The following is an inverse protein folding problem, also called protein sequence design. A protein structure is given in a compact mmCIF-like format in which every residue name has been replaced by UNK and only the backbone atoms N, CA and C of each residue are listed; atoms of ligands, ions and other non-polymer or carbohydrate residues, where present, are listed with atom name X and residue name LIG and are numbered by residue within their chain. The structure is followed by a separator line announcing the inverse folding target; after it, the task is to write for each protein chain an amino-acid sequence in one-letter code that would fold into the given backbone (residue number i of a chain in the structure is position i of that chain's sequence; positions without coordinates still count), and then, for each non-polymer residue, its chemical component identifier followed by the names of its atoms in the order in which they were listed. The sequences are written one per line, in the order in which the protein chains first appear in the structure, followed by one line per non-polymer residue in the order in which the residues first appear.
data_IF_656387790258
#
_entry.id   IF_656387790258
#
_cell.length_a   1.000
_cell.length_b   1.000
_cell.length_c   1.000
_cell.angle_alpha   90.00
_cell.angle_beta   90.00
_cell.angle_gamma   90.00
#
_symmetry.space_group_name_H-M   'P 1'
#
loop_
_entity.id
_entity.type
_entity.pdbx_description
1 polymer ?
#
# COMPACT_ATOMS: atom_id res chain seq x y z
N UNK A 1 51.89 73.51 53.82
CA UNK A 1 51.89 75.33 54.68
C UNK A 1 51.14 75.98 53.62
N UNK A 2 50.84 76.50 54.53
CA UNK A 2 50.18 78.19 53.81
C UNK A 2 50.34 79.07 52.73
N UNK A 3 49.64 79.41 52.03
CA UNK A 3 49.54 80.56 50.82
C UNK A 3 50.59 81.73 51.40
N UNK A 4 51.68 82.26 50.58
CA UNK A 4 51.13 84.09 50.52
C UNK A 4 51.44 84.38 49.61
N UNK A 5 50.48 85.55 48.87
CA UNK A 5 50.75 86.26 48.13
C UNK A 5 51.52 87.55 48.78
N UNK A 6 52.29 87.99 47.92
CA UNK A 6 52.58 89.37 48.36
C UNK A 6 52.98 90.39 47.36
N UNK A 7 51.87 91.15 47.01
CA UNK A 7 52.26 92.03 46.08
C UNK A 7 53.32 93.19 45.43
N UNK A 8 53.08 94.09 44.57
CA UNK A 8 53.70 95.07 43.84
C UNK A 8 54.35 95.62 45.10
N UNK A 9 55.87 95.98 44.25
CA UNK A 9 56.20 97.27 45.18
C UNK A 9 57.32 98.14 44.20
N UNK A 10 56.82 98.94 42.79
CA UNK A 10 57.46 99.42 41.96
C UNK A 10 58.45 100.53 42.89
N UNK A 11 59.60 100.09 42.62
CA UNK A 11 60.69 101.23 43.11
C UNK A 11 61.43 102.04 41.98
N UNK A 12 60.98 103.44 41.79
CA UNK A 12 60.70 104.29 40.49
C UNK A 12 62.35 104.69 40.06
N UNK A 13 63.39 103.81 40.57
CA UNK A 13 64.44 104.18 40.80
C UNK A 13 65.77 103.63 39.30
N UNK A 14 64.94 102.54 38.89
CA UNK A 14 65.37 101.46 38.04
C UNK A 14 65.03 102.24 36.56
N UNK A 15 64.55 102.72 36.04
CA UNK A 15 64.04 103.41 34.71
C UNK A 15 65.07 104.96 35.08
N UNK A 16 65.62 105.38 35.65
CA UNK A 16 66.54 106.47 35.92
C UNK A 16 67.53 105.91 36.06
N UNK A 17 68.77 104.57 36.19
CA UNK A 17 69.90 104.01 36.12
C UNK A 17 69.86 103.52 34.56
N UNK A 18 68.84 102.95 33.54
CA UNK A 18 68.77 102.50 32.69
C UNK A 18 69.05 103.86 31.23
N UNK A 19 68.45 104.76 31.74
CA UNK A 19 68.70 106.02 31.08
C UNK A 19 70.60 106.84 30.89
N UNK A 20 70.97 106.34 31.63
CA UNK A 20 72.51 107.12 32.48
C UNK A 20 73.47 106.16 31.36
N UNK A 21 73.16 105.35 30.55
CA UNK A 21 73.87 104.64 29.85
C UNK A 21 73.90 104.44 28.20
N UNK A 22 73.33 104.99 28.17
CA UNK A 22 73.14 105.83 26.31
C UNK A 22 73.84 105.90 25.57
N UNK A 23 75.28 105.80 26.28
CA UNK A 23 76.21 106.99 25.34
C UNK A 23 77.52 107.06 25.35
N UNK A 24 77.77 105.68 26.18
CA UNK A 24 79.60 104.43 26.54
C UNK A 24 79.43 103.91 24.95
N UNK A 25 80.39 104.56 24.06
CA UNK A 25 81.16 104.12 22.76
C UNK A 25 81.98 102.86 23.04
N UNK A 26 81.51 101.75 23.87
CA UNK A 26 82.58 100.21 23.84
C UNK A 26 82.07 99.83 21.79
N UNK A 27 83.36 99.76 21.69
CA UNK A 27 83.23 98.79 20.11
C UNK A 27 82.64 97.84 20.07
N UNK A 28 82.27 97.76 18.84
CA UNK A 28 81.77 96.90 17.99
C UNK A 28 82.79 95.55 17.62
N UNK A 29 82.74 95.03 18.75
CA UNK A 29 83.53 93.54 18.33
C UNK A 29 82.70 92.45 17.31
N UNK A 30 83.55 92.70 16.18
CA UNK A 30 83.76 91.66 15.09
C UNK A 30 83.30 90.20 16.03
N UNK A 31 82.95 89.40 15.97
CA UNK A 31 82.80 87.96 16.31
C UNK A 31 82.46 87.31 15.01
N UNK A 32 82.80 87.37 14.04
CA UNK A 32 82.76 86.46 12.77
C UNK A 32 83.70 85.11 13.49
N UNK A 33 83.33 84.04 13.88
CA UNK A 33 84.49 83.40 14.37
C UNK A 33 83.78 82.11 15.74
N UNK A 34 82.76 82.04 16.47
CA UNK A 34 82.74 81.46 17.66
C UNK A 34 81.34 81.05 16.87
N UNK A 35 82.21 79.49 16.37
CA UNK A 35 81.06 77.90 16.47
C UNK A 35 80.35 77.95 18.09
N UNK A 36 78.94 77.30 18.07
CA UNK A 36 78.18 77.40 19.24
C UNK A 36 79.04 75.71 19.79
N UNK A 37 79.31 75.59 21.29
CA UNK A 37 79.91 74.73 21.96
C UNK A 37 79.02 73.15 22.04
N UNK A 38 77.52 73.26 21.39
CA UNK A 38 76.82 72.08 21.32
C UNK A 38 76.80 71.53 20.04
N UNK A 39 78.28 72.31 19.23
CA UNK A 39 78.99 70.52 18.20
C UNK A 39 79.59 70.35 18.36
N UNK A 40 79.99 69.64 20.04
CA UNK A 40 81.10 68.99 20.37
C UNK A 40 80.67 67.85 21.37
N UNK A 41 79.70 68.41 22.19
CA UNK A 41 79.19 67.28 22.66
C UNK A 41 78.31 65.99 21.95
N UNK A 42 79.52 64.73 21.63
CA UNK A 42 78.72 63.77 21.15
C UNK A 42 77.65 63.25 22.25
N UNK A 43 76.37 63.17 22.44
CA UNK A 43 75.38 62.53 23.30
C UNK A 43 75.65 61.53 23.40
N UNK A 44 76.44 60.85 23.86
CA UNK A 44 75.88 59.49 24.06
C UNK A 44 74.95 58.76 25.09
N UNK A 45 74.43 57.93 24.10
CA UNK A 45 73.36 57.49 25.25
C UNK A 45 73.25 57.05 26.02
N UNK A 46 72.47 57.05 27.41
CA UNK A 46 72.45 56.50 28.55
C UNK A 46 71.95 54.77 28.05
N UNK A 47 72.42 53.95 29.41
CA UNK A 47 72.32 52.43 28.97
C UNK A 47 70.44 51.90 29.05
N UNK A 48 69.51 53.11 29.86
CA UNK A 48 68.20 53.19 29.31
C UNK A 48 68.18 53.44 28.42
N UNK A 49 68.54 54.12 27.81
CA UNK A 49 68.33 54.96 26.00
C UNK A 49 68.10 53.65 25.47
N UNK A 50 69.24 52.82 25.23
CA UNK A 50 69.57 51.88 24.36
C UNK A 50 68.41 50.77 24.66
N UNK A 51 68.16 50.27 26.17
CA UNK A 51 67.23 49.10 26.31
C UNK A 51 65.89 49.38 25.78
N UNK A 52 65.52 50.98 25.63
CA UNK A 52 64.23 51.68 25.31
C UNK A 52 64.01 51.25 23.80
N UNK A 53 64.95 51.82 23.34
CA UNK A 53 65.30 51.82 21.32
C UNK A 53 65.40 50.12 21.18
N UNK A 54 65.99 49.20 21.79
CA UNK A 54 66.06 47.82 21.21
C UNK A 54 64.35 46.94 21.73
N UNK A 55 63.92 47.59 22.94
CA UNK A 55 62.50 47.25 23.13
C UNK A 55 61.62 47.84 22.18
N UNK A 56 61.40 49.09 21.35
CA UNK A 56 60.63 49.52 20.61
C UNK A 56 60.54 49.08 19.42
N UNK A 57 61.92 48.65 18.90
CA UNK A 57 62.87 47.52 17.82
C UNK A 57 61.78 46.18 17.68
N UNK A 58 61.79 45.67 18.96
CA UNK A 58 61.51 44.50 18.86
C UNK A 58 59.60 44.09 19.14
N UNK A 59 59.31 45.29 19.62
CA UNK A 59 57.49 45.37 19.97
C UNK A 59 57.00 46.07 18.46
N UNK A 60 58.05 46.87 17.42
CA UNK A 60 57.68 46.58 16.04
C UNK A 60 57.90 45.37 14.97
N UNK A 61 58.53 45.04 15.72
CA UNK A 61 59.03 43.53 15.19
C UNK A 61 57.90 42.34 15.06
N UNK A 62 57.77 42.63 16.82
CA UNK A 62 56.09 41.77 16.83
C UNK A 62 54.52 41.98 16.15
N UNK A 63 54.38 43.47 16.21
CA UNK A 63 54.11 43.99 15.42
C UNK A 63 53.72 43.90 14.30
N UNK A 64 54.54 43.87 13.52
CA UNK A 64 54.35 43.07 12.05
C UNK A 64 54.30 41.52 11.86
N UNK A 65 55.25 40.74 12.46
CA UNK A 65 54.40 39.40 12.99
C UNK A 65 53.13 39.01 13.35
N UNK A 66 52.31 40.17 14.24
CA UNK A 66 50.86 39.69 14.25
C UNK A 66 50.22 40.08 13.32
N UNK A 67 50.11 41.19 12.07
CA UNK A 67 49.68 41.81 11.37
C UNK A 67 50.23 40.02 10.11
N UNK A 68 51.18 40.17 10.13
CA UNK A 68 51.50 38.52 9.31
C UNK A 68 50.65 37.20 9.29
N UNK A 69 50.53 36.98 11.16
CA UNK A 69 49.38 35.92 11.19
C UNK A 69 47.88 36.31 11.07
N UNK A 70 47.75 37.89 11.43
CA UNK A 70 46.39 37.50 10.56
C UNK A 70 45.49 38.03 9.41
N UNK A 71 46.87 38.28 8.63
CA UNK A 71 46.53 37.97 7.53
C UNK A 71 46.87 36.79 6.75
N UNK A 72 47.09 35.81 7.18
CA UNK A 72 47.55 34.37 6.83
C UNK A 72 46.25 33.56 7.91
N UNK A 73 46.06 33.69 9.15
CA UNK A 73 44.87 33.07 9.22
C UNK A 73 43.51 33.93 8.32
N UNK A 74 43.42 34.66 8.16
CA UNK A 74 42.17 35.08 6.83
C UNK A 74 42.00 34.46 5.57
N UNK A 75 43.47 34.43 5.24
CA UNK A 75 43.50 33.52 4.34
C UNK A 75 43.36 31.82 4.14
N UNK A 76 43.55 31.65 5.12
CA UNK A 76 43.42 30.45 5.74
C UNK A 76 41.93 29.61 5.65
N UNK A 77 40.93 30.83 6.67
CA UNK A 77 39.91 31.03 6.74
C UNK A 77 38.86 31.30 5.43
N UNK A 78 39.24 31.66 4.06
CA UNK A 78 38.55 31.95 3.03
C UNK A 78 39.11 30.18 2.21
N UNK A 79 40.39 30.11 2.15
CA UNK A 79 40.21 28.62 1.74
C UNK A 79 39.32 28.11 1.96
N UNK A 80 39.74 27.14 3.25
CA UNK A 80 38.67 26.42 3.75
C UNK A 80 37.39 26.44 3.18
N UNK A 81 36.65 27.88 3.82
CA UNK A 81 35.51 28.13 2.59
C UNK A 81 35.13 28.28 0.88
N UNK A 82 36.21 28.02 0.63
CA UNK A 82 36.23 27.64 -1.32
C UNK A 82 36.19 26.17 -0.95
N UNK A 83 37.13 25.35 -0.39
CA UNK A 83 37.16 24.09 -0.19
C UNK A 83 35.67 23.63 0.19
N UNK A 84 35.34 24.05 1.31
CA UNK A 84 33.78 23.47 1.12
C UNK A 84 32.91 24.00 0.21
N UNK A 85 32.74 24.87 -0.23
CA UNK A 85 31.93 25.46 -1.44
C UNK A 85 32.22 24.07 -2.64
N UNK A 86 33.59 23.66 -3.24
CA UNK A 86 34.08 23.45 -3.94
C UNK A 86 32.98 21.73 -3.85
N UNK A 87 33.54 21.35 -2.53
CA UNK A 87 33.19 19.93 -2.29
C UNK A 87 31.35 19.88 -2.52
N UNK A 88 30.75 20.83 -2.13
CA UNK A 88 29.46 20.88 -1.81
C UNK A 88 28.86 20.92 -3.50
N UNK A 89 29.76 21.97 -4.46
CA UNK A 89 29.77 21.50 -5.78
C UNK A 89 29.71 20.89 -6.29
N UNK A 90 30.52 19.80 -6.02
CA UNK A 90 31.12 18.38 -6.46
C UNK A 90 30.45 16.83 -6.41
N UNK A 91 29.45 16.97 -4.96
CA UNK A 91 28.31 16.96 -4.52
C UNK A 91 27.28 16.42 -5.44
N UNK A 92 27.31 17.93 -5.47
CA UNK A 92 25.74 18.66 -6.27
C UNK A 92 25.65 17.89 -7.69
N UNK A 93 27.38 17.78 -8.57
CA UNK A 93 27.36 17.44 -9.97
C UNK A 93 27.05 15.77 -9.78
N UNK A 94 27.62 15.46 -8.94
CA UNK A 94 27.55 13.54 -8.74
C UNK A 94 25.89 13.43 -8.63
N UNK A 95 25.12 14.09 -8.06
CA UNK A 95 23.61 13.88 -7.60
C UNK A 95 23.01 14.41 -8.92
N UNK A 96 23.16 15.40 -9.50
CA UNK A 96 22.51 15.88 -11.12
C UNK A 96 22.90 14.15 -11.88
N UNK A 97 23.94 13.71 -12.27
CA UNK A 97 24.54 12.68 -13.27
C UNK A 97 23.50 11.58 -12.35
N UNK A 98 23.40 11.16 -10.73
CA UNK A 98 22.61 10.21 -10.46
C UNK A 98 20.87 10.11 -11.22
N UNK A 99 20.93 11.15 -10.79
CA UNK A 99 19.33 11.51 -11.78
C UNK A 99 19.25 11.30 -12.78
N UNK A 100 20.09 12.19 -14.10
CA UNK A 100 19.97 11.73 -15.62
C UNK A 100 20.02 9.84 -15.44
N UNK A 101 20.94 9.47 -14.98
CA UNK A 101 21.08 8.15 -15.02
C UNK A 101 19.38 7.62 -14.48
N UNK A 102 19.17 7.89 -13.73
CA UNK A 102 17.55 7.27 -12.88
C UNK A 102 16.59 7.41 -14.35
N UNK A 103 16.24 8.69 -14.74
CA UNK A 103 15.64 9.55 -15.67
C UNK A 103 15.90 8.86 -16.87
N UNK A 104 16.91 8.34 -17.55
CA UNK A 104 17.27 7.74 -18.68
C UNK A 104 17.32 6.18 -18.41
N UNK A 105 17.14 5.83 -17.25
CA UNK A 105 16.50 4.22 -17.37
C UNK A 105 15.22 4.05 -17.27
N UNK A 106 14.31 5.51 -17.00
CA UNK A 106 12.96 5.37 -16.28
C UNK A 106 12.34 5.62 -17.93
N UNK A 107 12.86 6.50 -18.78
CA UNK A 107 12.96 6.71 -20.39
C UNK A 107 12.69 5.46 -21.15
N UNK A 108 13.96 4.93 -20.85
CA UNK A 108 14.39 3.32 -21.73
C UNK A 108 13.45 2.15 -21.11
N UNK A 109 13.00 2.65 -19.75
CA UNK A 109 11.22 1.33 -19.44
C UNK A 109 10.18 1.72 -20.62
N UNK A 110 10.36 0.84 -21.66
CA UNK A 110 9.24 0.51 -22.44
C UNK A 110 7.17 0.76 -22.03
N UNK A 111 7.45 1.43 -20.91
CA UNK A 111 6.21 1.24 -20.13
C UNK A 111 4.90 1.35 -21.32
N UNK A 112 5.46 2.01 -22.29
CA UNK A 112 4.19 2.26 -23.00
C UNK A 112 3.88 0.87 -23.94
N UNK A 113 4.75 0.38 -23.82
CA UNK A 113 4.85 -0.84 -24.99
C UNK A 113 4.22 -2.07 -24.35
N UNK A 114 4.36 -1.84 -22.97
CA UNK A 114 4.22 -3.10 -21.81
C UNK A 114 2.62 -2.50 -21.59
N UNK A 115 2.22 -1.66 -21.08
CA UNK A 115 0.78 -1.02 -21.29
C UNK A 115 -0.09 -1.69 -22.56
N UNK A 116 0.68 -1.38 -23.70
CA UNK A 116 -0.10 -1.66 -24.85
C UNK A 116 -0.35 -3.34 -25.16
N UNK A 117 0.81 -3.82 -24.82
CA UNK A 117 0.59 -5.36 -24.57
C UNK A 117 -0.57 -5.82 -23.76
N UNK A 118 -0.43 -5.54 -22.26
CA UNK A 118 -1.22 -5.87 -21.44
C UNK A 118 -2.36 -5.46 -21.59
N UNK A 119 -3.49 -4.24 -22.48
CA UNK A 119 -4.34 -3.73 -23.37
C UNK A 119 -4.86 -4.44 -24.16
N UNK A 120 -3.73 -5.07 -25.14
CA UNK A 120 -4.24 -6.02 -26.27
C UNK A 120 -4.77 -7.37 -25.31
N UNK A 121 -4.06 -7.87 -23.79
CA UNK A 121 -4.62 -9.10 -23.67
C UNK A 121 -5.96 -8.57 -22.76
N UNK A 122 -6.12 -7.66 -22.37
CA UNK A 122 -7.10 -7.28 -21.40
C UNK A 122 -8.70 -7.39 -22.60
N UNK A 123 -8.19 -6.61 -23.91
CA UNK A 123 -9.23 -6.84 -24.79
C UNK A 123 -9.67 -8.39 -25.57
N UNK A 124 -8.39 -9.17 -25.58
CA UNK A 124 -8.87 -10.49 -25.39
C UNK A 124 -9.32 -11.00 -25.15
N UNK A 125 -9.10 -11.33 -23.34
CA UNK A 125 -9.89 -11.56 -22.37
C UNK A 125 -11.32 -11.08 -22.64
N UNK A 126 -11.68 -10.39 -22.78
CA UNK A 126 -13.43 -9.59 -22.64
C UNK A 126 -13.82 -10.44 -23.94
N UNK A 127 -13.43 -10.18 -25.14
CA UNK A 127 -13.93 -11.06 -26.61
C UNK A 127 -14.15 -12.51 -26.03
N UNK A 128 -13.06 -13.08 -24.81
CA UNK A 128 -13.71 -14.54 -24.90
C UNK A 128 -14.68 -14.56 -23.54
N UNK A 129 -14.55 -13.83 -23.03
CA UNK A 129 -15.76 -13.58 -21.84
C UNK A 129 -17.01 -13.39 -22.29
N UNK A 130 -16.89 -12.46 -23.45
CA UNK A 130 -18.68 -12.45 -24.17
C UNK A 130 -18.98 -13.85 -24.77
N UNK A 131 -18.02 -14.21 -25.47
CA UNK A 131 -18.12 -15.74 -26.34
C UNK A 131 -19.02 -16.68 -25.20
N UNK A 132 -18.16 -16.81 -23.85
CA UNK A 132 -18.85 -17.69 -22.14
C UNK A 132 -19.73 -17.19 -22.12
N UNK A 133 -20.63 -16.30 -21.80
CA UNK A 133 -21.61 -15.77 -21.62
C UNK A 133 -22.68 -15.81 -22.66
N UNK A 134 -22.54 -15.88 -23.94
CA UNK A 134 -23.85 -16.56 -24.95
C UNK A 134 -23.25 -17.88 -24.27
N UNK A 135 -22.53 -18.74 -24.62
CA UNK A 135 -22.71 -20.16 -23.99
C UNK A 135 -23.43 -20.62 -22.87
N UNK A 136 -23.31 -19.38 -22.19
CA UNK A 136 -24.11 -19.66 -20.64
C UNK A 136 -25.60 -19.48 -20.90
N UNK A 137 -25.74 -18.31 -21.67
CA UNK A 137 -27.31 -18.12 -21.72
C UNK A 137 -27.87 -19.32 -22.77
N UNK A 138 -27.51 -19.85 -23.72
CA UNK A 138 -27.61 -20.86 -24.48
C UNK A 138 -28.11 -21.66 -23.62
N UNK A 139 -27.05 -22.62 -23.00
CA UNK A 139 -27.35 -23.70 -21.57
C UNK A 139 -28.47 -23.10 -21.05
N UNK A 140 -28.51 -22.01 -20.59
CA UNK A 140 -29.71 -21.99 -19.30
C UNK A 140 -31.42 -21.92 -20.43
N UNK A 141 -31.09 -21.65 -21.56
CA UNK A 141 -32.18 -21.90 -22.35
C UNK A 141 -32.87 -23.23 -22.48
N UNK A 142 -31.81 -23.88 -22.55
CA UNK A 142 -31.30 -25.30 -22.78
C UNK A 142 -32.06 -26.52 -21.43
N UNK A 143 -31.86 -25.59 -20.07
CA UNK A 143 -31.97 -26.17 -19.12
C UNK A 143 -33.73 -25.44 -18.77
N UNK A 144 -34.04 -24.70 -19.24
CA UNK A 144 -35.96 -23.96 -19.18
C UNK A 144 -36.89 -25.34 -19.59
N UNK A 145 -35.80 -26.01 -21.22
CA UNK A 145 -36.99 -26.59 -21.76
C UNK A 145 -36.77 -27.91 -21.17
N UNK A 146 -35.88 -28.20 -20.59
CA UNK A 146 -35.67 -29.51 -19.91
C UNK A 146 -36.51 -29.92 -19.01
N UNK A 147 -36.63 -28.54 -17.86
CA UNK A 147 -37.42 -28.53 -16.68
C UNK A 147 -39.04 -28.97 -17.16
N UNK A 148 -39.28 -27.70 -18.35
CA UNK A 148 -40.60 -28.02 -18.80
C UNK A 148 -41.23 -29.72 -19.41
N UNK A 149 -40.10 -30.26 -19.76
CA UNK A 149 -40.54 -31.76 -20.25
C UNK A 149 -40.37 -32.66 -18.98
N UNK A 150 -39.24 -32.58 -17.88
CA UNK A 150 -39.50 -33.18 -17.02
C UNK A 150 -40.96 -32.69 -16.20
N UNK A 151 -41.47 -32.27 -16.24
CA UNK A 151 -42.54 -31.84 -15.09
C UNK A 151 -43.81 -31.85 -16.10
N UNK A 152 -43.67 -32.53 -17.47
CA UNK A 152 -44.75 -32.90 -18.09
C UNK A 152 -45.14 -34.36 -17.93
N UNK A 153 -43.53 -35.28 -18.27
CA UNK A 153 -43.04 -36.47 -17.94
C UNK A 153 -43.74 -37.12 -16.80
N UNK A 154 -43.86 -36.41 -15.39
CA UNK A 154 -43.78 -35.87 -13.86
C UNK A 154 -45.86 -36.86 -14.14
N UNK A 155 -46.30 -35.72 -15.06
CA UNK A 155 -47.89 -35.84 -14.81
C UNK A 155 -48.42 -36.74 -15.78
N UNK A 156 -47.29 -37.08 -16.71
CA UNK A 156 -47.87 -38.46 -17.64
C UNK A 156 -47.67 -39.53 -16.99
N UNK A 157 -46.53 -39.67 -16.18
CA UNK A 157 -46.25 -40.80 -14.97
C UNK A 157 -47.42 -41.11 -14.11
N UNK A 158 -47.65 -40.03 -13.53
CA UNK A 158 -48.61 -39.83 -12.20
C UNK A 158 -50.24 -40.35 -12.94
N UNK A 159 -50.21 -39.68 -14.43
CA UNK A 159 -51.84 -40.37 -14.93
C UNK A 159 -51.71 -41.98 -15.36
N UNK A 160 -50.52 -42.04 -15.63
CA UNK A 160 -50.72 -43.74 -16.05
C UNK A 160 -50.71 -44.57 -14.32
N UNK A 161 -50.15 -43.61 -13.85
CA UNK A 161 -50.04 -44.61 -12.35
C UNK A 161 -51.39 -44.94 -11.77
N UNK A 162 -52.57 -43.91 -12.16
CA UNK A 162 -53.18 -43.46 -11.39
C UNK A 162 -54.63 -44.66 -12.26
N UNK A 163 -54.41 -44.91 -13.83
CA UNK A 163 -55.06 -45.90 -14.37
C UNK A 163 -54.40 -47.31 -14.20
N UNK A 164 -53.66 -47.77 -13.53
CA UNK A 164 -52.86 -48.97 -13.19
C UNK A 164 -53.63 -49.02 -12.55
N UNK A 165 -53.85 -48.19 -11.06
CA UNK A 165 -54.62 -48.56 -9.87
C UNK A 165 -55.57 -48.81 -10.01
N UNK A 166 -56.57 -47.99 -10.98
CA UNK A 166 -57.75 -48.22 -10.77
C UNK A 166 -57.90 -49.57 -11.63
N UNK A 167 -57.27 -49.97 -12.44
CA UNK A 167 -57.62 -51.33 -12.82
C UNK A 167 -57.08 -52.25 -12.21
N UNK A 168 -56.37 -52.24 -11.25
CA UNK A 168 -55.70 -53.61 -10.13
C UNK A 168 -57.05 -53.32 -9.11
N UNK A 169 -57.76 -52.32 -8.77
CA UNK A 169 -59.22 -51.93 -7.78
C UNK A 169 -59.60 -52.64 -8.79
N UNK A 170 -60.48 -52.82 -9.89
CA UNK A 170 -61.20 -53.19 -10.60
C UNK A 170 -60.89 -54.40 -10.67
N UNK A 171 -59.55 -55.51 -10.85
CA UNK A 171 -58.98 -56.90 -10.56
C UNK A 171 -59.37 -57.44 -9.68
N UNK A 172 -59.24 -56.71 -8.59
CA UNK A 172 -59.01 -56.89 -7.12
C UNK A 172 -60.76 -57.47 -6.83
N UNK A 173 -61.52 -56.59 -7.17
CA UNK A 173 -63.30 -57.13 -6.78
C UNK A 173 -63.77 -57.91 -7.91
N UNK A 174 -63.59 -57.97 -9.02
CA UNK A 174 -63.49 -59.08 -9.87
C UNK A 174 -62.98 -60.46 -9.00
N UNK A 175 -62.06 -60.40 -9.21
CA UNK A 175 -61.47 -61.73 -8.73
C UNK A 175 -61.80 -62.02 -6.79
N UNK A 176 -61.97 -61.09 -6.61
CA UNK A 176 -62.91 -61.41 -5.08
C UNK A 176 -64.35 -61.66 -5.55
N UNK A 177 -65.00 -61.36 -6.32
CA UNK A 177 -66.72 -61.63 -6.86
C UNK A 177 -66.47 -63.47 -6.99
N UNK A 178 -65.59 -63.41 -8.02
CA UNK A 178 -65.24 -65.25 -8.59
C UNK A 178 -64.69 -65.94 -7.34
N UNK A 179 -64.18 -65.39 -6.34
CA UNK A 179 -63.59 -66.11 -5.05
C UNK A 179 -65.47 -66.54 -4.32
N UNK A 180 -65.75 -65.52 -4.02
CA UNK A 180 -67.42 -65.95 -3.41
C UNK A 180 -68.26 -66.75 -4.61
N UNK A 181 -68.63 -66.32 -5.28
CA UNK A 181 -69.03 -67.68 -6.39
C UNK A 181 -68.75 -69.26 -6.12
N UNK A 182 -67.28 -69.17 -6.36
CA UNK A 182 -66.33 -70.25 -6.16
C UNK A 182 -66.86 -70.77 -4.67
N UNK A 183 -66.77 -70.44 -4.00
CA UNK A 183 -67.30 -70.45 -2.27
C UNK A 183 -69.10 -71.49 -2.49
N UNK A 184 -69.60 -70.24 -2.77
CA UNK A 184 -71.11 -70.92 -2.75
C UNK A 184 -71.03 -72.19 -3.84
N UNK A 185 -70.58 -72.50 -5.22
CA UNK A 185 -70.28 -73.81 -5.72
C UNK A 185 -69.82 -74.83 -4.98
N UNK A 186 -68.92 -74.73 -4.07
CA UNK A 186 -68.43 -75.48 -3.40
C UNK A 186 -69.13 -75.93 -2.25
N UNK A 187 -70.13 -75.17 -1.88
CA UNK A 187 -71.68 -75.25 -0.24
C UNK A 187 -71.96 -76.05 -1.50
N UNK A 188 -72.50 -75.82 -2.41
CA UNK A 188 -73.57 -76.47 -3.29
C UNK A 188 -73.16 -78.27 -3.71
N UNK A 189 -71.80 -78.00 -4.38
CA UNK A 189 -71.32 -79.37 -4.04
C UNK A 189 -71.53 -80.16 -3.13
N UNK A 190 -70.85 -79.78 -1.91
CA UNK A 190 -71.59 -81.11 -0.79
C UNK A 190 -73.04 -80.87 -0.40
N UNK A 191 -73.28 -80.24 -0.49
CA UNK A 191 -74.69 -80.68 -0.67
C UNK A 191 -75.88 -80.96 -1.41
N UNK A 192 -75.56 -81.78 -2.65
CA UNK A 192 -75.63 -82.08 -3.89
C UNK A 192 -74.65 -83.90 -3.76
N UNK A 193 -74.06 -83.86 -3.03
CA UNK A 193 -73.46 -85.19 -2.55
C UNK A 193 -74.03 -86.05 -1.90
N UNK A 194 -74.67 -85.15 -0.76
CA UNK A 194 -75.25 -85.83 0.53
C UNK A 194 -77.16 -86.09 -0.34
N UNK A 195 -77.73 -85.09 -1.36
CA UNK A 195 -78.69 -85.25 -2.07
C UNK A 195 -78.47 -86.39 -2.81
N UNK A 196 -77.13 -86.61 -3.96
CA UNK A 196 -77.46 -87.87 -4.56
C UNK A 196 -77.22 -88.79 -4.13
N UNK A 197 -76.54 -89.59 -3.01
CA UNK A 197 -76.69 -90.61 -2.50
C UNK A 197 -77.73 -91.26 -2.18
N UNK A 198 -79.27 -90.26 -1.80
CA UNK A 198 -80.59 -90.48 -1.80
C UNK A 198 -81.54 -90.79 -2.83
N UNK A 199 -81.36 -90.01 -3.99
CA UNK A 199 -81.83 -90.43 -5.28
C UNK A 199 -81.45 -91.19 -6.28
N UNK A 200 -80.39 -91.66 -6.44
CA UNK A 200 -79.62 -92.47 -7.09
C UNK A 200 -80.47 -94.08 -7.21
N UNK A 201 -81.33 -93.93 -5.76
CA UNK A 201 -81.68 -95.66 -5.69
C UNK A 201 -83.60 -95.56 -5.84
N UNK A 202 -83.79 -94.19 -6.03
CA UNK A 202 -85.35 -94.14 -5.60
C UNK A 202 -86.57 -94.05 -7.73
N UNK A 203 -85.75 -94.13 -8.28
CA UNK A 203 -86.72 -93.79 -9.25
C UNK A 203 -85.94 -93.16 -11.03
N UNK A 204 -86.14 -94.05 -12.47
CA UNK A 204 -85.96 -93.44 -13.18
C UNK A 204 -85.65 -91.89 -13.12
N UNK A 205 -86.67 -91.12 -12.91
CA UNK A 205 -86.81 -89.48 -12.82
C UNK A 205 -85.21 -88.73 -11.93
N UNK A 206 -84.89 -90.03 -10.63
CA UNK A 206 -84.25 -89.36 -9.76
C UNK A 206 -82.66 -89.89 -10.78
N UNK A 207 -82.48 -90.72 -11.59
CA UNK A 207 -81.27 -90.92 -12.60
C UNK A 207 -80.91 -89.42 -13.19
N UNK A 208 -81.90 -88.69 -14.03
CA UNK A 208 -81.92 -87.70 -14.59
C UNK A 208 -81.40 -86.56 -13.67
N UNK A 209 -81.80 -86.39 -12.21
CA UNK A 209 -81.88 -85.39 -11.56
C UNK A 209 -80.18 -85.90 -10.90
N UNK A 210 -79.59 -86.92 -10.94
CA UNK A 210 -78.45 -87.59 -10.35
C UNK A 210 -77.20 -87.06 -11.15
N UNK A 211 -77.73 -86.90 -12.73
CA UNK A 211 -77.37 -86.62 -13.80
C UNK A 211 -76.85 -84.97 -14.09
N UNK A 212 -77.95 -84.41 -13.82
CA UNK A 212 -77.92 -82.41 -13.21
C UNK A 212 -76.72 -82.53 -12.19
N UNK A 213 -77.05 -82.68 -11.13
CA UNK A 213 -76.34 -83.01 -9.76
C UNK A 213 -74.72 -83.62 -9.85
N UNK A 214 -74.15 -84.50 -10.87
CA UNK A 214 -73.15 -84.34 -11.52
C UNK A 214 -72.14 -83.60 -12.26
N UNK A 215 -73.29 -82.91 -13.23
CA UNK A 215 -73.14 -81.21 -13.88
C UNK A 215 -72.46 -80.16 -12.83
N UNK A 216 -73.36 -80.40 -11.98
CA UNK A 216 -73.11 -79.24 -11.13
C UNK A 216 -71.69 -79.45 -10.23
N UNK A 217 -71.53 -80.99 -9.68
CA UNK A 217 -70.28 -81.23 -9.48
C UNK A 217 -69.11 -80.76 -10.12
N UNK A 218 -68.84 -80.93 -11.24
CA UNK A 218 -68.07 -80.97 -12.53
C UNK A 218 -67.80 -79.32 -12.44
N UNK A 219 -68.70 -78.74 -12.78
CA UNK A 219 -68.44 -77.38 -12.66
C UNK A 219 -67.60 -77.05 -11.35
N UNK A 220 -68.02 -77.04 -10.30
CA UNK A 220 -67.17 -76.81 -8.87
C UNK A 220 -65.68 -76.84 -9.43
N UNK A 221 -65.46 -78.17 -9.47
CA UNK A 221 -64.19 -78.84 -9.74
C UNK A 221 -63.17 -78.28 -10.69
N UNK A 222 -63.81 -77.63 -12.09
CA UNK A 222 -63.23 -76.79 -12.89
C UNK A 222 -62.94 -75.51 -12.29
N UNK A 223 -64.03 -74.47 -11.57
CA UNK A 223 -63.70 -73.70 -11.06
C UNK A 223 -62.59 -73.38 -10.24
N UNK A 224 -62.59 -74.72 -9.37
CA UNK A 224 -61.22 -74.56 -8.38
C UNK A 224 -59.63 -74.59 -9.31
N UNK A 225 -59.69 -74.91 -10.67
CA UNK A 225 -58.94 -75.51 -10.87
C UNK A 225 -58.05 -74.33 -12.04
N UNK A 226 -59.00 -73.13 -11.83
CA UNK A 226 -58.64 -71.61 -12.34
C UNK A 226 -58.41 -70.64 -11.53
N UNK A 227 -58.48 -71.44 -10.00
CA UNK A 227 -58.19 -70.41 -8.83
C UNK A 227 -56.78 -70.86 -8.31
#
# INVERSE_FOLDING_TARGET
MKRLAVGLMTTPEYGKWRSKRINDNIPELNLEGVRPMEGYLQVIPSKLEIIKQDFEMRNSELEKKIERLEEEKMHLRLDVDVLETQNHQAELKARIVELERSLTRYRGRNTVIELKASLCKIEEMKKRLEELENTLQSCGQRIKVLEGNEEHWKEQLRYSQNQIQNRDYIMGEAVSQIWEVADHLQIMATQVDVLSVKYELESDRGQELASLLKGVKAMSIRTKAYL
#
